data_IF_144712640863
#
_entry.id   IF_144712640863
#
_cell.length_a   1.000
_cell.length_b   1.000
_cell.length_c   1.000
_cell.angle_alpha   90.00
_cell.angle_beta   90.00
_cell.angle_gamma   90.00
#
_symmetry.space_group_name_H-M   'P 1'
#
loop_
_entity.id
_entity.type
_entity.pdbx_description
1 polymer ?
#
# COMPACT_ATOMS: atom_id res chain seq x y z
N UNK A 1 13.82 -21.57 -15.84
CA UNK A 1 14.00 -20.52 -15.28
C UNK A 1 12.73 -19.85 -15.05
N UNK A 2 11.60 -19.68 -15.99
CA UNK A 2 10.43 -19.42 -15.79
C UNK A 2 9.92 -19.99 -14.37
N UNK A 3 9.75 -21.36 -14.53
CA UNK A 3 9.25 -21.90 -13.28
C UNK A 3 10.41 -22.71 -12.17
N UNK A 4 11.20 -22.26 -12.01
CA UNK A 4 12.14 -22.13 -10.33
C UNK A 4 11.97 -20.77 -10.52
N UNK A 5 11.70 -19.32 -10.70
CA UNK A 5 11.54 -18.07 -10.36
C UNK A 5 10.12 -18.30 -9.70
N UNK A 6 9.07 -18.92 -10.22
CA UNK A 6 7.67 -18.76 -9.35
C UNK A 6 7.83 -19.75 -8.57
N UNK A 7 8.56 -21.12 -8.34
CA UNK A 7 9.05 -22.02 -7.31
C UNK A 7 9.46 -20.42 -6.32
N UNK A 8 10.59 -20.06 -6.39
CA UNK A 8 11.30 -19.42 -5.29
C UNK A 8 10.46 -17.96 -4.96
N UNK A 9 9.48 -17.34 -5.82
CA UNK A 9 8.41 -16.64 -5.28
C UNK A 9 7.49 -17.22 -4.22
N UNK A 10 7.31 -18.21 -4.46
CA UNK A 10 5.75 -18.92 -3.79
C UNK A 10 6.77 -18.98 -2.50
N UNK A 11 8.23 -19.65 -2.32
CA UNK A 11 8.54 -20.12 -1.05
C UNK A 11 8.96 -18.36 -0.06
N UNK A 12 9.23 -17.64 -1.04
CA UNK A 12 9.43 -15.67 -0.51
C UNK A 12 7.71 -15.71 0.21
N UNK A 13 7.09 -16.12 -0.75
CA UNK A 13 5.15 -15.79 0.03
C UNK A 13 4.72 -16.47 1.21
N UNK A 14 5.40 -17.50 1.86
CA UNK A 14 5.00 -18.44 2.67
C UNK A 14 6.54 -18.14 4.19
N UNK A 15 7.35 -17.39 3.71
CA UNK A 15 8.84 -17.64 4.73
C UNK A 15 8.27 -17.45 6.09
N UNK A 16 7.37 -16.70 6.53
CA UNK A 16 6.35 -16.24 7.77
C UNK A 16 5.47 -17.43 8.53
N UNK A 17 5.23 -18.61 8.14
CA UNK A 17 4.49 -19.58 8.16
C UNK A 17 5.65 -20.28 9.22
N UNK A 18 4.60 -21.15 10.37
CA UNK A 18 5.31 -22.50 10.86
C UNK A 18 6.02 -23.51 9.58
N UNK A 19 6.91 -24.05 10.05
CA UNK A 19 7.14 -25.06 9.25
C UNK A 19 6.36 -26.16 8.82
N UNK A 20 5.59 -26.45 9.68
CA UNK A 20 3.95 -27.54 9.29
C UNK A 20 3.60 -27.14 7.78
N UNK A 21 3.12 -25.84 8.39
CA UNK A 21 2.21 -25.00 7.31
C UNK A 21 3.08 -24.88 5.97
N UNK A 22 4.09 -24.63 6.13
CA UNK A 22 4.72 -24.15 4.98
C UNK A 22 4.71 -25.16 4.15
N UNK A 23 5.24 -26.54 4.95
CA UNK A 23 5.53 -27.68 4.07
C UNK A 23 4.58 -27.94 3.10
N UNK A 24 3.23 -27.55 3.68
CA UNK A 24 1.96 -28.32 3.02
C UNK A 24 1.58 -27.45 2.09
N UNK A 25 2.03 -26.10 2.29
CA UNK A 25 1.29 -25.24 1.22
C UNK A 25 2.26 -24.86 0.01
N UNK A 26 3.66 -25.67 0.11
CA UNK A 26 4.49 -25.58 -0.61
C UNK A 26 4.31 -27.09 -1.28
N UNK A 27 3.87 -27.62 -0.89
CA UNK A 27 3.82 -29.16 -1.71
C UNK A 27 1.92 -29.34 -2.41
N UNK A 28 1.49 -27.82 -2.67
CA UNK A 28 0.23 -27.40 -3.44
C UNK A 28 1.12 -26.82 -4.97
N UNK A 29 0.64 -27.14 -6.03
CA UNK A 29 0.66 -26.54 -6.79
C UNK A 29 0.57 -25.04 -7.32
N UNK A 30 0.73 -24.42 -6.13
CA UNK A 30 0.47 -22.45 -6.23
C UNK A 30 1.62 -21.52 -6.98
N UNK A 31 0.79 -20.53 -7.51
CA UNK A 31 1.54 -19.77 -8.06
C UNK A 31 1.55 -18.10 -6.98
N UNK A 32 2.23 -17.62 -6.61
CA UNK A 32 2.50 -16.42 -6.48
C UNK A 32 1.12 -15.81 -5.91
N UNK A 33 1.06 -15.18 -7.01
CA UNK A 33 0.04 -13.69 -7.68
C UNK A 33 -1.30 -14.75 -7.46
N UNK A 34 -1.24 -16.21 -7.61
CA UNK A 34 -3.08 -16.38 -7.39
C UNK A 34 -3.63 -16.75 -6.01
N UNK A 35 -2.59 -16.82 -4.78
CA UNK A 35 -2.91 -16.81 -3.52
C UNK A 35 -3.43 -15.42 -2.71
N UNK A 36 -4.61 -15.46 -2.21
CA UNK A 36 -5.53 -14.38 -1.64
C UNK A 36 -5.15 -14.56 -0.26
N UNK A 37 -5.54 -15.67 0.28
CA UNK A 37 -5.91 -15.78 1.78
C UNK A 37 -5.32 -17.21 2.09
N UNK A 38 -5.13 -17.42 3.23
CA UNK A 38 -4.59 -18.61 4.38
C UNK A 38 -5.53 -18.65 6.03
N UNK A 39 -5.97 -19.14 5.69
CA UNK A 39 -6.08 -19.43 7.55
C UNK A 39 -6.33 -20.65 8.04
N UNK A 40 -5.53 -19.72 9.25
CA UNK A 40 -5.23 -21.42 10.36
C UNK A 40 -5.99 -21.38 11.60
N UNK A 41 -6.71 -22.33 11.49
CA UNK A 41 -7.47 -22.42 12.81
C UNK A 41 -7.46 -24.07 14.07
N UNK A 42 -6.89 -24.33 14.93
CA UNK A 42 -6.43 -24.73 16.05
C UNK A 42 -7.65 -25.98 15.43
N UNK A 43 -6.74 -27.25 15.30
CA UNK A 43 -7.79 -28.29 15.52
C UNK A 43 -8.28 -28.48 13.90
N UNK A 44 -8.54 -27.35 13.38
CA UNK A 44 -8.94 -27.39 11.72
C UNK A 44 -8.26 -27.94 11.02
N UNK A 45 -8.84 -28.24 9.56
CA UNK A 45 -7.94 -27.95 8.68
C UNK A 45 -7.42 -27.08 7.78
N UNK A 46 -6.04 -26.59 7.43
CA UNK A 46 -5.59 -25.72 6.78
C UNK A 46 -6.66 -25.43 5.81
N UNK A 47 -7.11 -24.20 5.68
CA UNK A 47 -7.97 -23.86 4.38
C UNK A 47 -7.56 -22.27 3.99
N UNK A 48 -7.57 -22.13 2.79
CA UNK A 48 -6.88 -21.39 2.00
C UNK A 48 -7.65 -20.98 0.44
N UNK A 49 -7.48 -19.95 0.12
CA UNK A 49 -8.12 -19.09 -1.42
C UNK A 49 -6.79 -19.04 -2.26
N UNK A 50 -7.33 -19.35 -3.65
CA UNK A 50 -6.51 -19.38 -4.53
C UNK A 50 -7.36 -19.12 -5.82
N UNK A 51 -7.21 -18.19 -6.52
CA UNK A 51 -7.80 -17.73 -7.72
C UNK A 51 -9.58 -17.66 -7.13
N UNK A 52 -10.03 -17.08 -6.44
CA UNK A 52 -11.19 -16.59 -6.08
C UNK A 52 -11.74 -18.34 -5.57
N UNK A 53 -11.30 -19.34 -5.55
CA UNK A 53 -11.20 -20.09 -5.13
C UNK A 53 -11.11 -21.08 -3.85
N UNK A 54 -12.14 -21.71 -2.87
CA UNK A 54 -11.63 -22.11 -1.51
C UNK A 54 -11.23 -23.71 -1.49
N UNK A 55 -10.07 -23.93 -0.60
CA UNK A 55 -9.87 -25.24 -0.39
C UNK A 55 -9.41 -25.28 0.27
N UNK A 56 -9.07 -27.05 0.65
CA UNK A 56 -8.48 -27.62 1.76
C UNK A 56 -7.24 -28.10 2.01
N UNK A 57 -6.11 -27.84 2.27
CA UNK A 57 -4.92 -28.36 2.16
C UNK A 57 -4.71 -29.67 3.04
N UNK A 58 -3.91 -31.02 2.34
CA UNK A 58 -4.18 -32.20 2.77
C UNK A 58 -4.99 -32.52 3.54
N UNK A 59 -5.51 -34.14 3.24
CA UNK A 59 -6.02 -35.00 3.67
C UNK A 59 -5.76 -35.55 4.86
N UNK A 60 -6.59 -35.05 5.90
CA UNK A 60 -5.94 -35.38 7.53
C UNK A 60 -5.46 -34.23 8.29
N UNK A 61 -4.38 -33.54 7.35
CA UNK A 61 -3.63 -32.27 8.32
C UNK A 61 -4.93 -31.56 9.08
N UNK A 62 -4.38 -31.44 10.28
CA UNK A 62 -5.09 -29.94 10.98
C UNK A 62 -3.93 -29.57 11.56
N UNK A 63 -4.52 -28.15 12.05
CA UNK A 63 -3.39 -26.80 12.18
C UNK A 63 -3.47 -26.84 13.78
N UNK A 64 -1.87 -27.20 14.53
CA UNK A 64 -2.12 -27.49 15.74
C UNK A 64 -1.85 -26.23 16.53
N UNK A 65 -1.96 -26.02 17.34
CA UNK A 65 -1.67 -24.41 18.61
C UNK A 65 -0.26 -24.35 18.28
N UNK A 66 0.51 -24.96 18.04
CA UNK A 66 2.20 -24.74 17.51
C UNK A 66 2.74 -24.03 16.62
N UNK A 67 1.68 -24.79 15.65
CA UNK A 67 1.75 -23.87 14.25
C UNK A 67 0.95 -22.67 14.04
N UNK A 68 0.52 -22.05 15.03
CA UNK A 68 -0.01 -20.83 15.06
C UNK A 68 0.95 -19.71 15.34
N UNK A 69 1.32 -20.64 16.79
CA UNK A 69 2.57 -19.68 17.48
C UNK A 69 3.31 -19.59 16.89
N UNK A 70 4.10 -20.66 16.28
CA UNK A 70 5.45 -20.48 15.45
C UNK A 70 4.96 -19.63 14.55
N UNK A 71 3.74 -19.66 13.70
CA UNK A 71 3.55 -18.86 12.84
C UNK A 71 3.66 -17.37 12.92
N UNK A 72 2.92 -17.02 14.12
CA UNK A 72 3.19 -15.17 14.44
C UNK A 72 4.13 -14.89 15.37
N UNK A 73 5.27 -15.96 15.85
CA UNK A 73 6.52 -15.47 16.17
C UNK A 73 7.58 -15.50 14.93
N UNK A 74 7.32 -15.60 13.79
CA UNK A 74 7.99 -15.88 12.46
C UNK A 74 7.37 -14.45 11.66
N UNK A 75 6.40 -14.59 11.63
CA UNK A 75 5.63 -12.85 11.30
C UNK A 75 6.29 -12.10 12.65
N UNK A 76 6.33 -12.22 13.12
CA UNK A 76 6.83 -10.87 14.11
C UNK A 76 8.45 -10.52 14.32
N UNK A 77 9.22 -11.61 13.93
CA UNK A 77 10.60 -11.61 13.83
C UNK A 77 10.87 -11.76 15.46
N UNK A 78 10.22 -12.62 16.09
CA UNK A 78 10.62 -13.11 16.95
C UNK A 78 10.44 -11.81 18.56
N UNK A 79 9.54 -10.56 18.19
CA UNK A 79 9.46 -9.59 18.69
C UNK A 79 7.96 -9.46 18.61
N UNK A 80 7.21 -10.22 19.26
CA UNK A 80 5.66 -9.73 19.20
C UNK A 80 5.24 -8.30 20.21
N UNK A 81 5.94 -7.57 21.16
CA UNK A 81 6.47 -7.23 22.49
C UNK A 81 6.00 -5.17 20.98
N UNK A 82 6.99 -5.70 20.00
CA UNK A 82 6.69 -4.60 18.94
C UNK A 82 5.42 -4.39 18.45
N UNK A 83 4.72 -5.38 18.51
CA UNK A 83 3.28 -5.14 17.68
C UNK A 83 1.79 -5.41 18.44
N UNK A 84 2.19 -5.62 19.75
CA UNK A 84 0.94 -4.99 20.45
C UNK A 84 -0.05 -4.53 20.75
N UNK A 85 0.22 -3.21 19.80
CA UNK A 85 -0.83 -2.24 19.63
C UNK A 85 -1.35 -2.96 18.34
N UNK A 86 -0.64 -3.10 17.36
CA UNK A 86 -1.47 -3.75 16.46
C UNK A 86 -2.55 -5.14 16.40
N UNK A 87 -1.81 -5.73 16.80
CA UNK A 87 -2.07 -7.36 18.07
C UNK A 87 -3.48 -6.84 18.48
N UNK A 88 -3.83 -5.74 19.05
CA UNK A 88 -4.98 -5.27 20.14
C UNK A 88 -5.61 -4.74 18.98
N UNK A 89 -5.40 -4.30 17.57
CA UNK A 89 -6.48 -3.76 16.44
C UNK A 89 -6.55 -4.91 16.23
N UNK A 90 -6.16 -6.08 16.36
CA UNK A 90 -6.68 -7.47 15.14
C UNK A 90 -5.96 -8.30 14.51
N UNK A 91 -5.04 -7.19 14.07
CA UNK A 91 -4.03 -7.74 12.98
C UNK A 91 -2.67 -7.19 13.19
N UNK A 92 -1.87 -7.66 11.97
CA UNK A 92 -0.48 -7.05 11.68
C UNK A 92 -0.23 -7.42 10.69
N UNK A 93 0.68 -6.25 9.95
CA UNK A 93 1.10 -6.64 8.78
C UNK A 93 2.50 -6.93 8.63
N UNK A 94 3.07 -7.52 7.71
CA UNK A 94 4.43 -8.12 7.79
C UNK A 94 5.07 -7.59 6.79
N UNK A 95 6.06 -8.01 6.43
CA UNK A 95 7.08 -7.93 5.21
C UNK A 95 6.45 -8.80 4.37
N UNK A 96 5.94 -7.62 2.54
CA UNK A 96 5.70 -7.67 1.73
C UNK A 96 4.31 -6.83 2.19
N UNK A 97 4.08 -6.86 2.63
CA UNK A 97 2.83 -5.90 2.96
C UNK A 97 1.76 -7.09 3.30
N UNK A 98 1.83 -8.06 3.72
CA UNK A 98 0.44 -8.97 3.49
C UNK A 98 -0.12 -8.35 5.20
N UNK A 99 -1.51 -9.17 5.54
CA UNK A 99 -1.82 -8.29 6.58
C UNK A 99 -2.29 -10.09 7.20
N UNK A 100 -1.87 -9.82 8.28
CA UNK A 100 -2.29 -10.87 9.44
C UNK A 100 -3.15 -10.83 10.71
N UNK A 101 -5.06 -11.34 10.21
CA UNK A 101 -5.89 -11.06 10.90
C UNK A 101 -5.69 -11.82 12.14
N UNK A 102 -5.69 -11.48 13.22
CA UNK A 102 -5.75 -12.12 14.45
C UNK A 102 -7.09 -12.65 15.43
N UNK A 103 -6.98 -13.64 15.83
CA UNK A 103 -8.03 -13.99 16.72
C UNK A 103 -8.36 -15.07 18.01
N UNK A 104 -8.85 -15.09 19.36
CA UNK A 104 -8.57 -15.82 19.86
C UNK A 104 -9.22 -15.33 21.16
N UNK A 105 -8.72 -15.76 22.58
CA UNK A 105 -9.65 -14.85 23.66
C UNK A 105 -9.28 -13.80 23.93
N UNK A 106 -10.01 -13.00 24.24
CA UNK A 106 -9.66 -11.29 24.62
C UNK A 106 -9.14 -11.16 25.97
N UNK A 107 -8.61 -10.10 26.64
CA UNK A 107 -8.55 -10.12 28.05
C UNK A 107 -8.53 -8.57 28.49
N UNK A 108 -9.57 -8.53 28.85
CA UNK A 108 -10.44 -6.70 29.20
C UNK A 108 -9.81 -6.19 30.70
N UNK A 109 -9.68 -4.87 30.40
CA UNK A 109 -9.26 -4.07 31.37
C UNK A 109 -9.96 -2.24 30.86
N UNK A 110 -11.17 -2.28 32.47
CA UNK A 110 -11.66 -1.15 32.25
C UNK A 110 -12.69 -1.07 30.72
N UNK A 111 -13.33 -2.36 30.50
CA UNK A 111 -13.91 -2.54 29.70
C UNK A 111 -13.36 -2.55 28.21
N UNK A 112 -12.38 -2.31 27.87
CA UNK A 112 -11.73 -2.37 26.74
C UNK A 112 -10.60 -3.19 26.54
N UNK A 113 -10.42 -3.90 25.17
CA UNK A 113 -9.60 -4.86 24.97
C UNK A 113 -8.42 -4.54 24.95
N UNK A 114 -7.46 -5.57 26.13
CA UNK A 114 -6.19 -5.17 26.98
C UNK A 114 -5.04 -5.91 25.92
N UNK A 115 -5.72 -7.35 25.38
CA UNK A 115 -4.90 -8.12 24.82
C UNK A 115 -5.92 -9.20 24.32
N UNK A 116 -5.32 -10.38 23.26
CA UNK A 116 -6.06 -11.24 22.65
C UNK A 116 -5.10 -12.34 23.10
N UNK A 117 -5.40 -13.20 24.11
CA UNK A 117 -4.13 -14.49 24.86
C UNK A 117 -5.40 -15.61 25.32
N UNK A 118 -5.10 -16.99 24.83
CA UNK A 118 -4.16 -17.43 23.61
C UNK A 118 -5.28 -16.94 22.47
N UNK A 119 -4.07 -16.92 21.31
CA UNK A 119 -4.61 -16.33 19.98
C UNK A 119 -4.44 -17.92 19.07
N UNK A 120 -5.63 -18.29 18.81
CA UNK A 120 -5.62 -19.64 18.44
C UNK A 120 -6.61 -19.43 16.79
N UNK A 121 -6.78 -18.37 15.88
CA UNK A 121 -6.73 -18.23 14.32
C UNK A 121 -6.54 -17.03 14.04
N UNK A 122 -5.60 -17.38 12.54
CA UNK A 122 -5.40 -16.30 11.83
C UNK A 122 -5.72 -16.38 10.75
N UNK A 123 -5.76 -15.10 9.88
CA UNK A 123 -6.13 -14.96 9.05
C UNK A 123 -5.12 -14.37 7.93
N UNK A 124 -4.27 -14.68 6.99
CA UNK A 124 -3.24 -14.10 6.16
C UNK A 124 -3.79 -13.71 5.41
N UNK A 125 -3.45 -12.19 4.49
CA UNK A 125 -4.27 -11.81 3.71
C UNK A 125 -2.98 -11.30 2.43
N UNK A 126 -2.93 -11.81 1.62
CA UNK A 126 -1.79 -11.47 1.20
C UNK A 126 -1.82 -10.62 0.31
N UNK A 127 -1.40 -9.19 0.18
CA UNK A 127 -1.15 -8.63 -0.55
C UNK A 127 -0.93 -8.12 -2.26
N UNK A 128 -1.57 -7.92 -3.13
CA UNK A 128 -1.19 -8.17 -4.80
C UNK A 128 -1.35 -6.52 -5.12
N UNK A 129 -0.15 -6.21 -5.42
CA UNK A 129 0.01 -4.76 -6.52
C UNK A 129 -0.83 -5.11 -8.04
N UNK A 130 -1.68 -4.33 -8.61
CA UNK A 130 -1.94 -3.75 -9.73
C UNK A 130 -1.05 -2.47 -10.44
N UNK A 131 0.12 -3.20 -11.35
CA UNK A 131 1.09 -1.89 -11.64
C UNK A 131 0.35 -1.87 -13.28
N UNK A 132 -0.05 -0.64 -13.49
CA UNK A 132 -0.35 0.17 -14.68
C UNK A 132 -2.12 0.20 -14.96
N UNK A 133 -2.74 -0.64 -13.82
CA UNK A 133 -4.25 -0.21 -13.94
C UNK A 133 -4.48 1.38 -14.02
N UNK A 134 -4.08 1.99 -13.79
CA UNK A 134 -4.45 3.51 -14.10
C UNK A 134 -3.99 4.23 -15.03
N UNK A 135 -3.21 3.40 -15.99
CA UNK A 135 -2.83 4.15 -17.37
C UNK A 135 -3.89 4.01 -18.38
N UNK A 136 -4.94 4.00 -18.17
CA UNK A 136 -6.26 3.94 -18.79
C UNK A 136 -6.74 5.75 -18.69
N UNK A 137 -6.83 5.89 -17.50
CA UNK A 137 -7.31 7.28 -17.32
C UNK A 137 -6.41 8.62 -17.16
N UNK A 138 -5.33 7.99 -16.91
CA UNK A 138 -3.95 9.29 -16.95
C UNK A 138 -3.65 10.44 -17.69
N UNK A 139 -4.52 10.60 -19.32
CA UNK A 139 -4.55 11.53 -19.86
C UNK A 139 -5.69 12.47 -19.32
N UNK A 140 -6.77 11.45 -19.20
CA UNK A 140 -7.96 12.66 -18.27
C UNK A 140 -7.43 13.05 -17.20
N UNK A 141 -6.71 12.56 -16.34
CA UNK A 141 -6.40 13.55 -14.96
C UNK A 141 -5.02 14.50 -15.26
N UNK A 142 -4.51 14.34 -16.11
CA UNK A 142 -3.18 15.08 -16.45
C UNK A 142 -3.45 16.39 -17.21
N UNK A 143 -3.03 17.29 -16.61
CA UNK A 143 -2.79 19.28 -17.35
C UNK A 143 -2.20 18.26 -18.77
N UNK A 144 -2.66 18.92 -19.68
CA UNK A 144 -1.76 19.04 -21.14
C UNK A 144 -0.96 19.80 -20.78
N UNK A 145 -1.07 20.63 -20.54
CA UNK A 145 -0.13 22.22 -20.53
C UNK A 145 1.29 22.06 -19.76
N UNK A 146 0.82 21.83 -18.44
CA UNK A 146 1.96 21.62 -17.55
C UNK A 146 2.23 19.82 -17.02
N UNK A 147 2.08 19.12 -17.45
CA UNK A 147 2.26 17.63 -17.54
C UNK A 147 1.92 17.20 -15.46
N UNK A 148 1.15 18.30 -14.78
CA UNK A 148 0.85 17.74 -13.54
C UNK A 148 -0.69 17.26 -13.56
N UNK A 149 -0.82 16.36 -12.27
CA UNK A 149 -2.18 16.00 -12.21
C UNK A 149 -2.68 17.15 -11.72
N UNK A 150 -4.66 16.50 -11.60
CA UNK A 150 -5.90 17.58 -11.59
C UNK A 150 -5.87 17.24 -10.28
N UNK A 151 -6.29 17.97 -9.57
CA UNK A 151 -7.02 17.80 -8.68
C UNK A 151 -7.96 16.47 -8.15
N UNK A 152 -8.09 15.44 -8.24
CA UNK A 152 -8.91 14.22 -8.51
C UNK A 152 -9.35 13.45 -7.40
N UNK A 153 -11.19 13.00 -7.46
CA UNK A 153 -11.20 12.98 -6.07
C UNK A 153 -11.82 11.44 -7.37
N UNK A 154 -11.77 10.01 -6.68
CA UNK A 154 -12.14 8.33 -7.30
C UNK A 154 -13.35 8.34 -6.22
N UNK A 155 -14.79 8.18 -7.21
CA UNK A 155 -15.99 7.40 -6.02
C UNK A 155 -16.23 6.43 -6.59
N UNK A 156 -16.38 5.40 -6.25
CA UNK A 156 -16.74 4.46 -6.22
C UNK A 156 -17.61 3.49 -4.91
N UNK A 157 -18.30 2.45 -4.72
CA UNK A 157 -18.82 1.82 -3.72
C UNK A 157 -17.48 1.11 -3.20
N UNK A 158 -17.65 0.35 -2.04
CA UNK A 158 -16.85 -0.04 -1.41
C UNK A 158 -16.69 -1.39 -2.20
N UNK A 159 -15.14 -1.81 -2.23
CA UNK A 159 -14.12 -2.96 -2.86
C UNK A 159 -14.27 -2.85 -4.56
N UNK A 160 -14.74 -1.62 -4.63
CA UNK A 160 -14.53 -1.69 -6.75
C UNK A 160 -12.87 -1.35 -6.77
N UNK A 161 -11.99 -1.38 -5.88
CA UNK A 161 -10.57 -1.09 -6.17
C UNK A 161 -10.03 -0.32 -6.35
N UNK A 162 -10.68 1.01 -5.94
CA UNK A 162 -10.48 2.50 -5.40
C UNK A 162 -9.10 2.87 -5.12
N UNK A 163 -8.63 2.04 -3.70
CA UNK A 163 -7.14 2.13 -3.29
C UNK A 163 -6.35 1.75 -4.48
N UNK A 164 -6.77 0.48 -5.24
CA UNK A 164 -5.37 -0.10 -6.20
C UNK A 164 -5.55 0.68 -6.89
N UNK A 165 -6.17 1.79 -7.30
CA UNK A 165 -6.50 3.13 -8.78
C UNK A 165 -5.66 3.67 -8.05
N UNK A 166 -6.06 4.43 -6.79
CA UNK A 166 -5.00 5.29 -6.35
C UNK A 166 -3.70 4.96 -6.02
N UNK A 167 -3.05 3.70 -5.49
CA UNK A 167 -1.85 3.46 -5.34
C UNK A 167 -0.86 3.59 -6.61
N UNK A 168 -1.77 2.95 -8.17
CA UNK A 168 -0.84 2.83 -8.99
C UNK A 168 -1.21 4.32 -10.18
N UNK A 169 -1.92 5.43 -9.46
CA UNK A 169 -1.62 6.87 -9.18
C UNK A 169 -0.83 7.52 -8.83
N UNK A 170 -0.87 7.25 -7.75
CA UNK A 170 0.32 7.83 -6.58
C UNK A 170 1.90 6.98 -7.18
N UNK A 171 1.88 5.85 -7.57
CA UNK A 171 3.08 5.36 -8.43
C UNK A 171 3.22 6.57 -9.62
N UNK A 172 2.66 6.62 -10.64
CA UNK A 172 2.64 6.99 -12.18
C UNK A 172 2.74 8.55 -11.54
N UNK A 173 1.96 9.19 -10.94
CA UNK A 173 2.58 10.80 -10.69
C UNK A 173 3.68 10.45 -9.78
N UNK A 174 4.63 9.97 -9.27
CA UNK A 174 6.03 10.19 -7.95
C UNK A 174 6.62 9.86 -9.38
N UNK A 175 6.41 8.91 -10.27
CA UNK A 175 7.67 8.26 -11.12
C UNK A 175 7.52 9.18 -12.44
N UNK A 176 6.97 9.70 -12.95
CA UNK A 176 6.36 10.39 -14.24
C UNK A 176 6.42 9.26 -15.35
N UNK A 177 6.48 9.88 -16.70
CA UNK A 177 7.00 8.71 -17.69
C UNK A 177 8.18 8.62 -18.03
N UNK A 178 9.11 9.75 -17.54
CA UNK A 178 11.00 9.05 -17.70
C UNK A 178 11.07 7.79 -16.80
N UNK A 179 10.69 7.00 -15.64
CA UNK A 179 10.74 6.15 -15.19
C UNK A 179 10.47 4.97 -15.59
N UNK A 180 10.18 4.44 -17.14
CA UNK A 180 10.08 3.49 -17.70
C UNK A 180 11.69 2.69 -18.18
N UNK A 181 12.89 3.48 -17.70
CA UNK A 181 14.24 3.24 -17.68
C UNK A 181 15.03 2.92 -16.85
N UNK A 182 14.02 2.57 -15.82
CA UNK A 182 14.97 1.63 -14.54
C UNK A 182 16.14 1.25 -14.68
N UNK A 183 15.90 0.00 -15.32
CA UNK A 183 17.12 -0.84 -15.77
C UNK A 183 18.21 -0.94 -16.19
N UNK A 184 18.86 0.62 -16.41
CA UNK A 184 20.52 0.39 -16.89
C UNK A 184 20.58 2.03 -16.76
N UNK A 185 20.42 2.78 -15.52
CA UNK A 185 21.01 4.19 -15.32
C UNK A 185 20.97 4.93 -13.91
N UNK A 186 21.86 4.09 -12.80
CA UNK A 186 22.41 4.68 -11.67
C UNK A 186 23.21 5.93 -11.71
N UNK A 187 23.59 7.04 -12.26
CA UNK A 187 24.05 7.70 -12.84
C UNK A 187 23.42 9.18 -13.47
N UNK A 188 22.62 9.60 -13.13
CA UNK A 188 22.13 10.95 -14.20
C UNK A 188 21.69 11.86 -12.89
N UNK A 189 22.43 12.90 -13.06
CA UNK A 189 22.79 14.32 -11.93
C UNK A 189 21.58 14.46 -12.21
N UNK A 190 20.62 14.60 -11.28
CA UNK A 190 19.23 15.60 -11.27
C UNK A 190 19.54 16.86 -11.82
N UNK A 191 19.64 17.94 -12.56
CA UNK A 191 19.76 19.35 -12.29
C UNK A 191 18.32 19.61 -12.07
N UNK A 192 18.31 20.13 -10.61
CA UNK A 192 17.15 20.74 -10.43
C UNK A 192 16.94 22.25 -11.26
N UNK A 193 16.02 22.91 -11.71
CA UNK A 193 15.93 24.26 -11.92
C UNK A 193 16.37 25.06 -11.40
N UNK A 194 17.90 26.20 -11.68
CA UNK A 194 18.15 26.83 -11.06
C UNK A 194 16.42 27.94 -10.50
N UNK A 195 16.55 28.15 -9.35
CA UNK A 195 16.01 29.49 -9.32
C UNK A 195 16.47 30.73 -8.91
N UNK A 196 16.27 31.18 -10.86
CA UNK A 196 16.93 32.29 -11.20
C UNK A 196 16.05 33.47 -10.94
N UNK A 197 16.18 34.26 -10.67
CA UNK A 197 15.36 35.75 -10.56
C UNK A 197 15.27 36.27 -11.85
N UNK A 198 14.39 36.74 -12.07
CA UNK A 198 14.27 37.14 -13.92
C UNK A 198 12.52 36.97 -13.98
N UNK A 199 12.40 38.30 -14.32
CA UNK A 199 10.74 38.36 -14.71
C UNK A 199 10.51 37.78 -16.20
N UNK A 200 10.93 36.54 -16.30
CA UNK A 200 10.37 35.93 -17.28
C UNK A 200 9.19 35.73 -17.55
N UNK A 201 8.57 35.81 -18.73
CA UNK A 201 7.15 35.94 -19.10
C UNK A 201 6.67 34.85 -18.97
N UNK A 202 5.70 34.09 -18.02
CA UNK A 202 4.85 33.46 -17.79
C UNK A 202 4.38 32.81 -19.23
N UNK A 203 3.75 33.24 -20.16
CA UNK A 203 3.62 32.78 -21.37
C UNK A 203 4.47 31.85 -22.01
N UNK A 204 5.49 32.38 -22.05
CA UNK A 204 6.86 31.43 -22.46
C UNK A 204 7.16 30.11 -21.90
N UNK A 205 7.40 30.41 -20.78
CA UNK A 205 7.40 29.14 -20.23
C UNK A 205 6.62 28.24 -20.41
N UNK A 206 5.15 28.66 -20.46
CA UNK A 206 4.14 27.70 -20.48
C UNK A 206 3.86 27.05 -21.69
N UNK A 207 4.59 27.76 -22.69
CA UNK A 207 4.67 27.09 -24.05
C UNK A 207 6.12 26.12 -24.36
N UNK A 208 7.25 26.14 -23.56
CA UNK A 208 8.11 25.80 -23.16
C UNK A 208 8.09 23.98 -22.51
N UNK A 209 6.84 24.16 -21.41
CA UNK A 209 6.23 23.69 -20.90
C UNK A 209 5.39 22.21 -21.96
N UNK A 210 4.26 23.15 -22.18
CA UNK A 210 3.61 22.32 -23.65
C UNK A 210 4.62 22.18 -24.50
N UNK A 211 5.64 22.03 -24.78
CA UNK A 211 6.17 21.60 -25.88
C UNK A 211 7.08 20.30 -25.27
N UNK A 212 7.57 20.11 -23.79
CA UNK A 212 8.19 19.07 -23.58
C UNK A 212 7.37 18.13 -22.67
N UNK A 213 6.04 18.70 -22.27
CA UNK A 213 5.42 17.71 -21.61
C UNK A 213 3.73 17.29 -22.40
N UNK A 214 3.86 17.55 -23.83
CA UNK A 214 2.70 17.66 -24.50
C UNK A 214 2.10 16.09 -24.19
N UNK A 215 0.62 15.78 -23.43
CA UNK A 215 0.64 14.91 -22.62
C UNK A 215 1.25 13.84 -22.05
N UNK A 216 2.37 13.85 -21.53
CA UNK A 216 2.91 13.53 -20.52
C UNK A 216 3.10 13.50 -19.47
N UNK A 217 3.10 12.67 -18.02
CA UNK A 217 3.49 12.60 -16.66
C UNK A 217 4.28 13.32 -16.05
N UNK A 218 4.24 14.60 -15.50
CA UNK A 218 5.64 15.07 -14.74
C UNK A 218 5.88 14.30 -13.79
N UNK A 219 6.58 13.76 -13.49
CA UNK A 219 7.26 13.48 -12.20
C UNK A 219 7.17 14.27 -10.88
N UNK A 220 6.21 14.43 -10.28
CA UNK A 220 5.99 14.69 -8.93
C UNK A 220 6.35 14.80 -7.71
N UNK A 221 6.41 14.94 -7.14
CA UNK A 221 6.86 14.61 -5.19
C UNK A 221 4.98 14.58 -4.62
N UNK A 222 4.89 13.68 -4.03
CA UNK A 222 3.55 13.02 -3.38
C UNK A 222 3.68 12.71 -2.05
N UNK A 223 3.08 13.27 -1.14
CA UNK A 223 2.90 12.86 -0.22
C UNK A 223 1.77 12.33 0.31
N UNK A 224 1.69 11.04 0.96
CA UNK A 224 0.72 10.32 1.20
C UNK A 224 -0.04 9.89 2.39
N UNK A 225 -1.07 10.40 3.09
CA UNK A 225 -1.18 9.91 4.48
C UNK A 225 -2.64 8.48 4.21
N UNK A 226 -1.51 7.61 5.28
CA UNK A 226 -2.46 6.05 4.70
C UNK A 226 -2.39 5.69 6.03
N UNK A 227 -3.89 6.26 6.61
CA UNK A 227 -4.40 5.95 7.86
C UNK A 227 -4.36 4.13 7.92
N UNK A 228 -4.66 3.93 7.38
CA UNK A 228 -5.17 1.74 7.21
C UNK A 228 -3.59 1.20 6.78
N UNK A 229 -2.96 1.96 6.90
CA UNK A 229 -2.04 0.98 5.66
C UNK A 229 -2.26 -0.27 4.81
N UNK A 230 -3.25 0.77 3.77
CA UNK A 230 -3.66 0.36 2.83
C UNK A 230 -3.32 0.99 1.42
N UNK A 231 -2.83 1.77 0.96
CA UNK A 231 -1.70 2.50 0.20
C UNK A 231 -0.36 1.96 0.20
N UNK A 232 0.66 1.86 0.86
CA UNK A 232 1.87 1.38 1.07
C UNK A 232 1.96 0.23 1.24
N UNK A 233 1.25 0.04 2.11
CA UNK A 233 1.14 -1.27 3.13
C UNK A 233 2.59 -1.05 3.82
N UNK A 234 2.85 -0.43 4.65
CA UNK A 234 4.10 -0.26 5.26
C UNK A 234 4.55 -1.23 6.46
N UNK A 235 5.77 -1.89 6.30
CA UNK A 235 6.29 -2.67 7.20
C UNK A 235 7.47 -1.79 8.13
N UNK A 236 7.38 -1.82 9.39
CA UNK A 236 8.41 -0.78 10.45
C UNK A 236 8.37 0.69 9.52
N UNK A 237 7.17 1.15 9.01
CA UNK A 237 7.11 2.72 8.71
C UNK A 237 7.83 2.60 7.01
N UNK A 238 8.15 1.23 6.30
CA UNK A 238 9.06 1.20 5.00
C UNK A 238 7.82 0.38 4.29
N UNK A 239 7.26 1.60 3.01
CA UNK A 239 6.32 1.13 2.06
C UNK A 239 6.75 -0.42 1.39
N UNK A 240 6.04 -1.21 1.17
CA UNK A 240 5.99 -2.21 0.80
C UNK A 240 5.59 -2.74 -0.71
N UNK A 241 4.48 -1.58 -0.98
CA UNK A 241 4.11 -1.40 -2.37
C UNK A 241 4.89 -0.45 -2.85
N UNK A 242 5.06 -0.35 -4.49
CA UNK A 242 5.71 0.42 -5.30
C UNK A 242 4.87 1.85 -5.70
N UNK A 243 5.03 2.57 -4.46
CA UNK A 243 4.22 3.94 -4.43
C UNK A 243 5.00 4.54 -5.42
N UNK A 244 5.93 4.81 -5.55
CA UNK A 244 6.87 5.18 -6.65
C UNK A 244 8.09 6.40 -6.16
N UNK A 245 9.36 6.73 -6.92
CA UNK A 245 10.41 6.93 -6.13
C UNK A 245 10.65 8.69 -5.30
N UNK A 246 9.27 9.32 -5.57
CA UNK A 246 9.19 10.50 -4.59
C UNK A 246 8.05 10.80 -3.84
N UNK A 247 7.74 9.74 -3.57
CA UNK A 247 6.28 9.25 -2.91
C UNK A 247 7.24 9.59 -1.07
N UNK A 248 6.83 10.33 0.04
CA UNK A 248 6.53 10.52 1.16
C UNK A 248 5.40 9.37 1.86
N UNK A 249 5.63 9.10 2.76
CA UNK A 249 4.45 8.38 3.51
C UNK A 249 4.32 8.56 4.99
N UNK A 250 3.64 9.20 5.35
CA UNK A 250 3.05 9.10 6.65
C UNK A 250 1.57 7.32 7.06
N UNK A 251 2.40 7.01 7.45
CA UNK A 251 1.73 5.09 8.03
C UNK A 251 0.97 5.52 9.27
N UNK A 252 -0.47 5.05 9.24
CA UNK A 252 -1.53 5.33 10.85
C UNK A 252 -1.00 6.37 11.06
N UNK A 253 -1.03 7.68 10.02
CA UNK A 253 -0.87 8.64 10.25
C UNK A 253 -3.11 8.69 10.09
N UNK A 254 -4.01 9.84 11.59
CA UNK A 254 -5.36 10.25 11.14
C UNK A 254 -4.70 11.40 10.03
N UNK A 255 -6.00 11.11 9.13
CA UNK A 255 -6.00 11.97 7.71
C UNK A 255 -5.67 13.89 7.99
N UNK A 256 -6.59 14.14 8.92
CA UNK A 256 -6.46 15.32 8.91
C UNK A 256 -4.98 15.94 9.18
N UNK A 257 -4.80 15.76 10.13
CA UNK A 257 -3.01 15.79 10.96
C UNK A 257 -2.12 15.79 10.03
N UNK A 258 -2.41 14.32 9.58
CA UNK A 258 -0.98 13.99 8.29
C UNK A 258 -1.01 14.76 7.48
N UNK A 259 -2.14 15.17 6.79
CA UNK A 259 -2.14 16.37 5.88
C UNK A 259 -1.66 17.36 5.86
N UNK A 260 -1.65 18.10 7.13
CA UNK A 260 -1.10 19.47 7.40
C UNK A 260 0.16 19.18 7.92
N UNK A 261 0.63 17.64 8.51
CA UNK A 261 2.04 17.47 8.63
C UNK A 261 3.06 17.54 7.42
N UNK A 262 2.89 16.48 6.42
CA UNK A 262 3.40 16.53 5.31
C UNK A 262 3.06 18.10 4.77
N UNK A 263 2.45 19.04 4.38
CA UNK A 263 2.53 20.38 3.83
C UNK A 263 3.66 21.13 4.29
N UNK A 264 4.07 21.22 5.97
CA UNK A 264 5.02 21.54 6.66
C UNK A 264 6.12 21.36 6.66
N UNK A 265 6.47 19.26 6.94
CA UNK A 265 8.18 19.05 6.75
C UNK A 265 8.25 18.44 5.01
N UNK A 266 7.26 18.04 4.26
CA UNK A 266 7.94 17.48 3.04
C UNK A 266 7.65 18.48 2.04
N UNK A 267 6.99 20.00 2.00
CA UNK A 267 6.32 20.57 0.90
C UNK A 267 5.91 19.26 -0.82
N UNK A 268 4.88 18.53 -0.11
CA UNK A 268 4.70 17.60 -1.85
C UNK A 268 4.24 18.67 -2.39
N UNK A 269 4.18 18.19 -3.74
CA UNK A 269 3.52 19.08 -4.90
C UNK A 269 1.92 18.17 -5.15
N UNK A 270 2.01 17.35 -4.09
CA UNK A 270 0.58 16.12 -4.67
C UNK A 270 0.42 16.07 -3.33
N UNK A 271 -0.72 15.58 -2.49
CA UNK A 271 -1.18 15.31 -1.27
C UNK A 271 -2.30 14.14 -2.13
N UNK A 272 -1.89 12.46 -0.99
CA UNK A 272 -2.64 11.48 -1.05
C UNK A 272 -3.45 11.06 -0.29
N UNK A 273 -4.63 10.99 -0.02
CA UNK A 273 -5.44 10.00 0.81
C UNK A 273 -6.32 9.34 0.08
N UNK A 274 -6.85 7.83 1.14
CA UNK A 274 -8.15 7.07 1.07
C UNK A 274 -9.07 7.45 2.13
N UNK A 275 -10.50 7.20 1.14
CA UNK A 275 -11.64 6.90 2.27
C UNK A 275 -11.95 8.64 3.20
N UNK A 276 -11.56 9.84 2.29
CA UNK A 276 -12.75 10.68 3.03
C UNK A 276 -13.67 10.51 3.35
N UNK A 277 -14.20 11.23 4.59
CA UNK A 277 -15.21 11.30 5.10
C UNK A 277 -15.81 11.96 5.96
N UNK A 278 -14.97 12.72 6.68
CA UNK A 278 -15.30 13.63 8.08
C UNK A 278 -15.35 15.13 7.94
N UNK A 279 -15.89 15.77 8.19
CA UNK A 279 -16.21 17.14 8.06
C UNK A 279 -14.23 18.02 8.09
N UNK A 280 -13.40 17.35 9.18
CA UNK A 280 -12.07 17.70 9.38
C UNK A 280 -11.21 17.47 8.42
N UNK A 281 -11.68 16.04 7.52
CA UNK A 281 -10.88 16.06 6.17
C UNK A 281 -10.85 16.92 5.10
N UNK A 282 -12.17 17.49 5.39
CA UNK A 282 -12.79 18.48 4.08
C UNK A 282 -11.95 19.97 4.30
N UNK A 283 -11.94 19.94 5.55
CA UNK A 283 -11.14 21.47 6.09
C UNK A 283 -9.96 21.26 5.67
N UNK A 284 -8.73 19.92 6.63
CA UNK A 284 -7.72 19.52 5.80
C UNK A 284 -7.44 20.00 4.24
N UNK A 285 -8.18 19.26 3.59
CA UNK A 285 -8.39 19.37 1.93
C UNK A 285 -8.27 20.71 1.65
N UNK A 286 -9.31 21.55 2.10
CA UNK A 286 -9.05 23.09 1.85
C UNK A 286 -8.03 23.92 1.67
N UNK A 287 -7.38 23.69 2.96
CA UNK A 287 -6.17 24.30 3.97
C UNK A 287 -5.14 23.68 2.58
N UNK A 288 -4.84 22.24 1.94
CA UNK A 288 -3.61 22.11 1.00
C UNK A 288 -3.78 22.53 -0.52
N UNK A 289 -4.94 22.09 -0.85
CA UNK A 289 -5.48 23.45 -1.97
C UNK A 289 -4.97 24.64 -2.08
N UNK A 290 -5.33 25.41 -0.71
CA UNK A 290 -4.74 26.68 -0.61
C UNK A 290 -3.36 27.02 -0.45
N UNK A 291 -2.54 25.53 0.19
CA UNK A 291 -0.86 25.51 0.01
C UNK A 291 -0.16 25.60 -1.41
N UNK A 292 -1.31 25.08 -2.60
CA UNK A 292 -0.84 25.24 -3.99
C UNK A 292 -0.56 23.74 -4.36
N UNK A 293 -0.99 23.10 -3.32
CA UNK A 293 -0.84 21.38 -3.84
C UNK A 293 -1.83 20.62 -4.43
N UNK A 294 -1.60 19.59 -5.25
CA UNK A 294 -2.75 19.17 -5.90
C UNK A 294 -3.17 17.50 -4.78
N UNK A 295 -4.42 17.40 -5.22
CA UNK A 295 -5.10 16.31 -4.18
C UNK A 295 -5.38 14.96 -5.08
N UNK A 296 -5.02 14.03 -4.61
CA UNK A 296 -5.45 13.06 -5.37
C UNK A 296 -6.17 11.87 -3.54
N UNK A 297 -7.73 11.92 -3.68
CA UNK A 297 -8.67 11.01 -2.65
C UNK A 297 -9.26 10.15 -3.19
N UNK A 298 -9.69 9.39 -2.42
CA UNK A 298 -10.79 8.50 -2.81
C UNK A 298 -12.09 8.54 -1.66
N UNK A 299 -13.36 8.47 -2.34
CA UNK A 299 -14.77 8.73 -1.35
C UNK A 299 -15.56 7.18 -1.43
N UNK A 300 -16.43 7.01 -0.53
CA UNK A 300 -17.43 6.10 -0.90
C UNK A 300 -18.26 6.90 -1.44
N UNK A 301 -19.28 6.08 -2.63
CA UNK A 301 -20.17 7.01 -2.98
C UNK A 301 -21.17 5.69 -3.37
N UNK A 302 -22.31 5.42 -3.52
CA UNK A 302 -23.59 4.93 -3.61
C UNK A 302 -23.80 5.05 -5.41
#
# INVERSE_FOLDING_TARGET
MKEEQSKQDVRALFHFFSRNIREQLLALPLEADGMEEVRLRVSAPLYYIYRNKEYTAGSGFRVSREDVDETLQCAARSSLYAYGEEIRQGFLTVQGGHRIGVAGRTILENGHIKAIHPITFLNVRFSHQMIGCAAKIRSILTDPGTGSIRNTLLIAPPRCGKTTLLRDLIRMVSDGEEGKDRGSALTGSFERPKAGAGHENKAGKMVEMRKQYGGKVRAQTVGVVDERSEIAACYQGIPQNDVGCRTDVLDACPKAEGMMMLIRSMAPEVVAVDEIGGENDLEALRYVMNCGCRILATVHGN
#
